data_IF_048943041929
#
_entry.id   IF_048943041929
#
_cell.length_a   1.000
_cell.length_b   1.000
_cell.length_c   1.000
_cell.angle_alpha   90.00
_cell.angle_beta   90.00
_cell.angle_gamma   90.00
#
_symmetry.space_group_name_H-M   'P 1'
#
loop_
_entity.id
_entity.type
_entity.pdbx_description
1 polymer ?
#
# COMPACT_ATOMS: atom_id res chain seq x y z
N UNK A 1 13.77 -25.80 -45.23
CA UNK A 1 14.70 -25.69 -43.72
C UNK A 1 14.04 -24.67 -43.02
N UNK A 2 13.15 -25.70 -42.10
CA UNK A 2 12.50 -24.70 -40.64
C UNK A 2 13.95 -24.48 -39.92
N UNK A 3 13.49 -22.92 -39.91
CA UNK A 3 14.99 -22.46 -38.58
C UNK A 3 13.90 -23.01 -37.19
N UNK A 4 14.59 -23.49 -36.35
CA UNK A 4 13.96 -24.01 -34.85
C UNK A 4 13.84 -22.84 -34.31
N UNK A 5 12.25 -22.57 -33.87
CA UNK A 5 12.19 -21.48 -32.88
C UNK A 5 12.98 -20.87 -31.98
N UNK A 6 13.52 -22.00 -31.31
CA UNK A 6 14.38 -21.87 -29.81
C UNK A 6 15.38 -21.20 -30.49
N UNK A 7 16.42 -21.28 -31.54
CA UNK A 7 17.57 -21.17 -31.68
C UNK A 7 17.90 -19.53 -31.87
N UNK A 8 16.16 -19.05 -32.67
CA UNK A 8 15.95 -17.64 -33.00
C UNK A 8 15.61 -16.53 -31.66
N UNK A 9 14.81 -17.08 -30.63
CA UNK A 9 14.96 -16.33 -29.17
C UNK A 9 15.79 -16.25 -28.76
N UNK A 10 16.92 -17.52 -28.65
CA UNK A 10 18.07 -17.27 -28.00
C UNK A 10 19.03 -16.45 -28.90
N UNK A 11 19.23 -16.18 -29.81
CA UNK A 11 19.96 -15.19 -30.74
C UNK A 11 19.66 -13.51 -30.85
N UNK A 12 17.84 -13.71 -30.35
CA UNK A 12 17.59 -12.21 -29.89
C UNK A 12 17.80 -11.60 -28.45
N UNK A 13 17.43 -12.83 -27.80
CA UNK A 13 18.01 -12.65 -26.12
C UNK A 13 19.73 -12.18 -26.00
N UNK A 14 19.92 -12.63 -26.91
CA UNK A 14 21.76 -12.81 -27.07
C UNK A 14 21.85 -11.30 -27.44
N UNK A 15 21.75 -10.94 -28.31
CA UNK A 15 21.63 -9.36 -28.89
C UNK A 15 21.18 -8.03 -28.47
N UNK A 16 20.23 -8.80 -27.37
CA UNK A 16 19.84 -7.58 -27.15
C UNK A 16 20.69 -7.11 -25.44
N UNK A 17 20.91 -8.48 -24.82
CA UNK A 17 21.74 -8.34 -23.62
C UNK A 17 23.45 -8.16 -24.39
N UNK A 18 23.69 -7.93 -25.22
CA UNK A 18 25.22 -7.31 -25.75
C UNK A 18 25.24 -5.93 -26.65
N UNK A 19 23.49 -5.43 -26.71
CA UNK A 19 23.29 -3.87 -26.70
C UNK A 19 23.99 -3.03 -25.28
N UNK A 20 24.69 -2.39 -25.59
CA UNK A 20 25.33 -1.52 -24.60
C UNK A 20 24.18 -0.86 -24.94
N UNK A 21 22.83 -0.20 -24.12
CA UNK A 21 21.83 0.71 -23.75
C UNK A 21 22.54 1.70 -23.40
N UNK A 22 23.09 2.86 -24.34
CA UNK A 22 23.38 4.30 -24.05
C UNK A 22 22.17 4.91 -23.49
N UNK A 23 22.05 5.35 -22.59
CA UNK A 23 20.90 6.03 -21.62
C UNK A 23 21.64 7.89 -21.54
N UNK A 24 20.88 8.37 -22.19
CA UNK A 24 21.12 9.40 -22.27
C UNK A 24 20.86 10.53 -21.02
N UNK A 25 21.72 11.77 -20.64
CA UNK A 25 21.65 12.05 -19.24
C UNK A 25 21.70 13.87 -19.35
N UNK A 26 21.30 14.68 -18.67
CA UNK A 26 20.95 15.60 -18.37
C UNK A 26 21.87 16.09 -16.93
N UNK A 27 22.21 17.71 -16.99
CA UNK A 27 22.80 18.13 -15.53
C UNK A 27 21.17 18.07 -14.77
N UNK A 28 21.22 17.86 -13.38
CA UNK A 28 20.53 18.32 -12.85
C UNK A 28 19.84 19.57 -12.18
N UNK A 29 18.88 19.91 -12.08
CA UNK A 29 18.14 21.44 -12.04
C UNK A 29 17.51 21.25 -10.38
N UNK A 30 17.24 20.46 -10.19
CA UNK A 30 16.43 20.53 -8.87
C UNK A 30 17.71 20.09 -7.73
N UNK A 31 17.49 19.85 -6.42
CA UNK A 31 18.14 18.82 -5.87
C UNK A 31 17.99 17.67 -5.34
N UNK A 32 18.99 17.28 -6.25
CA UNK A 32 18.70 15.54 -6.40
C UNK A 32 19.95 15.09 -5.38
N UNK A 33 19.68 13.61 -4.60
CA UNK A 33 20.54 13.37 -3.51
C UNK A 33 21.92 13.02 -4.27
N UNK A 34 23.07 13.33 -3.66
CA UNK A 34 24.64 13.64 -3.67
C UNK A 34 25.06 12.83 -4.69
N UNK A 35 24.60 11.37 -4.65
CA UNK A 35 25.31 10.53 -4.98
C UNK A 35 24.89 10.87 -7.19
N UNK A 36 23.74 11.69 -7.14
CA UNK A 36 23.41 11.53 -8.87
C UNK A 36 24.08 13.19 -9.33
N UNK A 37 25.28 13.05 -10.55
CA UNK A 37 25.98 14.16 -11.07
C UNK A 37 25.02 14.23 -11.79
N UNK A 38 24.06 13.17 -12.38
CA UNK A 38 23.52 13.59 -13.84
C UNK A 38 22.11 12.94 -13.69
N UNK A 39 21.12 13.14 -14.10
CA UNK A 39 20.03 12.63 -14.53
C UNK A 39 19.51 12.01 -15.96
N UNK A 40 18.64 10.96 -15.83
CA UNK A 40 17.98 10.86 -16.79
C UNK A 40 17.28 11.68 -17.77
N UNK A 41 17.21 12.42 -18.71
CA UNK A 41 16.83 13.24 -19.59
C UNK A 41 15.32 13.06 -19.34
N UNK A 42 14.62 14.34 -19.23
CA UNK A 42 13.16 14.23 -18.54
C UNK A 42 12.45 14.07 -17.15
N UNK A 43 13.93 13.44 -16.75
CA UNK A 43 13.50 13.22 -14.81
C UNK A 43 13.48 14.75 -14.47
N UNK A 44 14.09 15.82 -14.73
CA UNK A 44 13.70 17.27 -14.83
C UNK A 44 12.60 18.20 -14.55
N UNK A 45 12.10 17.82 -16.44
CA UNK A 45 10.45 18.28 -16.59
C UNK A 45 9.49 17.27 -15.60
N UNK A 46 9.90 15.93 -15.83
CA UNK A 46 8.78 15.35 -14.41
C UNK A 46 8.65 15.59 -13.50
N UNK A 47 9.76 16.54 -12.60
CA UNK A 47 10.01 17.40 -11.78
C UNK A 47 8.93 18.22 -11.82
N UNK A 48 9.40 19.27 -12.73
CA UNK A 48 9.02 20.55 -12.89
C UNK A 48 6.97 20.11 -12.95
N UNK A 49 7.17 19.20 -14.31
CA UNK A 49 5.36 18.79 -14.20
C UNK A 49 4.65 18.38 -12.60
N UNK A 50 5.59 18.14 -11.89
CA UNK A 50 5.02 17.53 -10.25
C UNK A 50 4.55 18.83 -9.67
N UNK A 51 5.50 19.81 -10.08
CA UNK A 51 5.58 21.32 -9.06
C UNK A 51 4.97 22.07 -9.41
N UNK A 52 4.67 21.99 -10.90
CA UNK A 52 3.60 23.12 -11.16
C UNK A 52 1.87 22.95 -11.44
N UNK A 53 1.64 21.06 -11.36
CA UNK A 53 0.49 20.57 -11.53
C UNK A 53 0.00 20.41 -10.19
N UNK A 54 -1.54 20.55 -9.96
CA UNK A 54 -1.58 19.97 -9.05
C UNK A 54 -2.29 18.54 -9.00
N UNK A 55 -2.49 17.70 -10.42
CA UNK A 55 -2.34 16.09 -10.31
C UNK A 55 -1.57 15.91 -11.23
N UNK A 56 -0.72 14.95 -11.51
CA UNK A 56 0.15 14.08 -12.22
C UNK A 56 0.27 12.65 -12.25
N UNK A 57 0.20 12.11 -13.07
CA UNK A 57 0.18 10.79 -13.51
C UNK A 57 2.11 10.18 -14.45
N UNK A 58 2.30 9.72 -13.45
CA UNK A 58 3.80 9.43 -14.15
C UNK A 58 3.44 7.90 -14.70
N UNK A 59 3.79 7.32 -15.86
CA UNK A 59 3.54 6.52 -16.39
C UNK A 59 4.78 5.55 -17.03
N UNK A 60 5.66 6.06 -16.87
CA UNK A 60 6.96 5.47 -17.37
C UNK A 60 7.48 4.20 -17.00
N UNK A 61 7.85 3.23 -17.45
CA UNK A 61 8.56 1.71 -17.19
C UNK A 61 9.25 1.79 -15.89
N UNK A 62 9.25 0.48 -15.10
CA UNK A 62 10.10 0.52 -13.64
C UNK A 62 11.83 0.57 -14.45
N UNK A 63 12.19 0.95 -12.85
CA UNK A 63 13.60 0.91 -13.38
C UNK A 63 13.95 2.50 -14.15
N UNK A 64 12.70 3.33 -14.40
CA UNK A 64 13.48 4.44 -14.84
C UNK A 64 13.81 5.62 -13.96
N UNK A 65 13.25 5.35 -12.46
CA UNK A 65 13.90 6.26 -11.51
C UNK A 65 12.53 7.33 -11.02
N UNK A 66 11.30 6.86 -11.22
CA UNK A 66 10.29 7.50 -10.60
C UNK A 66 10.10 7.52 -9.33
N UNK A 67 10.36 7.11 -8.37
CA UNK A 67 10.59 7.21 -6.89
C UNK A 67 11.61 8.16 -6.35
N UNK A 68 12.64 8.34 -7.61
CA UNK A 68 13.51 9.54 -7.78
C UNK A 68 13.22 10.74 -7.99
N UNK A 69 12.46 10.43 -8.97
CA UNK A 69 11.44 11.81 -9.57
C UNK A 69 10.65 12.81 -8.83
N UNK A 70 9.82 11.90 -7.95
CA UNK A 70 8.31 12.45 -6.86
C UNK A 70 9.69 12.46 -5.85
N UNK A 71 10.34 11.48 -5.15
CA UNK A 71 10.60 12.60 -3.86
C UNK A 71 11.16 13.74 -3.95
N UNK A 72 12.18 14.02 -5.07
CA UNK A 72 12.74 15.27 -5.55
C UNK A 72 11.99 16.24 -5.37
N UNK A 73 10.66 16.20 -6.64
CA UNK A 73 9.49 17.04 -6.57
C UNK A 73 8.57 16.97 -4.31
N UNK A 74 8.37 16.03 -4.19
CA UNK A 74 8.30 16.45 -2.49
C UNK A 74 9.03 16.84 -1.63
N UNK A 75 10.36 17.08 -1.45
CA UNK A 75 11.65 18.11 -1.23
C UNK A 75 11.38 19.47 -2.06
N UNK A 76 11.27 19.35 -3.18
CA UNK A 76 11.34 20.75 -3.91
C UNK A 76 9.83 21.95 -2.91
N UNK A 77 8.67 20.72 -3.09
CA UNK A 77 7.41 21.71 -2.42
C UNK A 77 7.69 22.20 -1.20
N UNK A 78 8.20 21.07 -0.26
CA UNK A 78 8.44 21.87 1.22
C UNK A 78 7.07 21.39 1.59
N UNK A 79 6.14 20.08 1.53
CA UNK A 79 4.73 20.36 1.70
C UNK A 79 4.62 18.95 3.15
N UNK A 80 4.09 18.73 3.61
CA UNK A 80 3.24 17.51 4.75
C UNK A 80 3.09 16.62 3.37
N UNK A 81 3.94 15.43 3.14
CA UNK A 81 3.82 14.79 2.45
C UNK A 81 3.59 13.40 2.79
N UNK A 82 2.44 12.65 1.98
CA UNK A 82 2.65 11.03 2.01
C UNK A 82 2.72 10.14 1.30
N UNK A 83 3.87 9.35 1.04
CA UNK A 83 4.23 8.36 0.01
C UNK A 83 3.47 6.77 0.63
N UNK A 84 2.32 6.84 -0.60
CA UNK A 84 1.89 5.04 -0.07
C UNK A 84 2.58 4.40 -1.32
N UNK A 85 2.79 3.42 -0.25
CA UNK A 85 3.80 2.04 -0.94
C UNK A 85 3.09 0.96 -0.73
N UNK A 86 2.87 0.00 -1.38
CA UNK A 86 2.29 -1.40 -1.41
C UNK A 86 2.69 -2.10 -0.41
N UNK A 87 3.96 -2.04 -0.47
CA UNK A 87 5.08 -3.10 0.29
C UNK A 87 5.66 -3.09 1.09
N UNK A 88 6.21 -3.78 2.25
CA UNK A 88 7.39 -2.79 3.31
C UNK A 88 8.45 -2.79 2.56
N UNK A 89 8.94 -3.43 1.53
CA UNK A 89 10.53 -3.25 0.92
C UNK A 89 10.27 -2.34 -0.15
N UNK A 90 9.08 -1.75 -0.85
CA UNK A 90 9.20 -0.75 -0.85
C UNK A 90 9.56 0.60 -0.25
N UNK A 91 8.89 1.15 1.01
CA UNK A 91 8.84 1.60 1.97
C UNK A 91 10.62 1.59 2.33
N UNK A 92 11.04 0.43 2.76
CA UNK A 92 12.80 0.22 2.55
C UNK A 92 13.22 1.20 1.52
N UNK A 93 12.82 1.02 0.34
CA UNK A 93 13.79 1.20 -0.99
C UNK A 93 13.34 2.91 -0.84
N UNK A 94 12.63 3.35 -0.59
CA UNK A 94 11.90 4.73 -0.47
C UNK A 94 13.16 5.70 0.69
N UNK A 95 13.04 4.80 1.48
CA UNK A 95 14.08 5.54 2.80
C UNK A 95 15.28 5.72 2.22
N UNK A 96 15.76 4.15 1.93
CA UNK A 96 17.55 4.18 1.53
C UNK A 96 17.65 5.16 0.50
N UNK A 97 16.72 4.99 -0.86
CA UNK A 97 16.60 6.23 -1.91
C UNK A 97 17.06 7.87 -1.56
N UNK A 98 16.74 8.07 -0.18
CA UNK A 98 16.89 9.62 0.25
C UNK A 98 16.99 9.71 1.42
N UNK A 99 18.19 9.78 2.31
CA UNK A 99 18.68 9.40 3.58
C UNK A 99 18.98 10.93 4.20
N UNK A 100 19.35 11.98 3.01
CA UNK A 100 19.32 13.17 3.69
C UNK A 100 17.72 13.49 4.02
N UNK A 101 16.47 13.11 3.85
CA UNK A 101 15.56 13.81 3.64
C UNK A 101 14.71 13.22 5.68
N UNK A 102 13.94 14.34 5.58
CA UNK A 102 13.19 14.57 7.00
C UNK A 102 12.08 13.21 6.76
N UNK A 103 12.58 12.14 6.79
CA UNK A 103 11.43 10.96 6.56
C UNK A 103 11.24 9.69 7.72
N UNK A 104 9.90 9.15 7.42
CA UNK A 104 9.67 8.12 7.95
C UNK A 104 8.68 7.15 7.66
N UNK A 105 9.40 6.21 7.76
CA UNK A 105 8.49 5.14 7.84
C UNK A 105 7.25 4.54 8.77
N UNK A 106 6.28 4.19 8.44
CA UNK A 106 5.13 3.44 9.47
C UNK A 106 4.68 2.28 8.59
N UNK A 107 4.92 1.48 9.75
CA UNK A 107 4.67 -0.22 8.71
C UNK A 107 3.59 -0.32 9.25
N UNK A 108 2.75 -1.89 8.57
CA UNK A 108 1.90 -2.34 9.07
C UNK A 108 1.84 -2.63 10.41
N UNK A 109 0.94 -3.07 11.21
CA UNK A 109 0.43 -3.51 13.18
C UNK A 109 1.60 -4.75 12.81
N UNK A 110 1.81 -5.87 11.79
CA UNK A 110 2.34 -6.68 12.10
C UNK A 110 4.11 -6.63 12.52
N UNK A 111 4.36 -5.83 11.82
CA UNK A 111 6.20 -5.29 12.44
C UNK A 111 5.98 -4.35 13.39
N UNK A 112 5.06 -4.37 14.67
CA UNK A 112 5.55 -4.32 15.95
C UNK A 112 5.64 -4.86 16.79
N UNK A 113 5.82 -5.22 17.57
CA UNK A 113 5.62 -5.79 19.09
C UNK A 113 4.71 -5.80 19.83
N UNK A 114 3.63 -6.28 20.65
CA UNK A 114 2.97 -6.22 21.67
C UNK A 114 3.04 -6.42 22.47
N UNK A 115 2.61 -6.08 23.95
CA UNK A 115 3.34 -6.68 25.33
C UNK A 115 1.96 -7.61 25.64
N UNK A 116 1.16 -7.80 25.17
CA UNK A 116 -0.02 -8.84 25.20
C UNK A 116 -0.25 -9.98 23.81
N UNK A 117 0.52 -10.01 22.51
CA UNK A 117 0.60 -10.99 21.05
C UNK A 117 1.81 -10.54 20.89
N UNK A 118 2.64 -11.79 20.40
CA UNK A 118 3.78 -11.17 18.96
C UNK A 118 3.38 -10.00 18.64
N UNK A 119 2.37 -9.74 18.08
CA UNK A 119 2.74 -8.32 17.41
C UNK A 119 1.18 -7.27 17.30
N UNK A 120 1.42 -6.27 17.25
CA UNK A 120 -0.19 -5.18 17.36
C UNK A 120 -1.38 -5.67 16.00
N UNK A 121 -0.96 -6.83 15.45
CA UNK A 121 -1.68 -7.03 14.19
C UNK A 121 -3.25 -8.08 15.12
N UNK A 122 -2.54 -8.83 15.86
CA UNK A 122 -2.97 -9.44 16.58
C UNK A 122 -3.46 -9.50 17.96
N UNK A 123 -3.02 -7.78 18.40
CA UNK A 123 -3.70 -7.66 19.83
C UNK A 123 -4.90 -7.53 19.54
N UNK A 124 -4.96 -7.52 21.72
CA UNK A 124 -6.53 -7.34 22.11
C UNK A 124 -6.99 -6.35 21.62
N UNK A 125 -6.23 -5.11 21.50
CA UNK A 125 -6.88 -4.28 21.51
C UNK A 125 -7.41 -3.54 19.77
N UNK A 126 -7.55 -4.34 19.31
CA UNK A 126 -8.23 -4.27 18.08
C UNK A 126 -9.68 -4.20 18.39
N UNK A 127 -9.86 -5.13 19.03
CA UNK A 127 -11.26 -4.98 19.80
C UNK A 127 -11.92 -4.39 20.81
N UNK A 128 -11.28 -3.41 20.73
CA UNK A 128 -11.30 -1.50 21.83
C UNK A 128 -12.67 -1.24 21.46
N UNK A 129 -13.54 -0.78 22.98
CA UNK A 129 -14.34 -0.18 23.21
C UNK A 129 -14.26 1.33 24.07
N UNK A 130 -15.33 2.10 23.65
CA UNK A 130 -15.52 3.38 24.14
C UNK A 130 -16.51 3.41 25.68
N UNK A 131 -15.45 4.09 26.46
CA UNK A 131 -16.54 4.25 27.84
C UNK A 131 -15.86 5.49 28.41
N UNK A 132 -16.91 6.34 28.41
CA UNK A 132 -16.52 8.12 28.52
C UNK A 132 -15.77 8.97 27.37
N UNK A 133 -14.92 9.52 27.65
CA UNK A 133 -14.03 9.83 26.56
C UNK A 133 -12.78 8.65 26.34
N UNK A 134 -12.20 7.96 27.47
CA UNK A 134 -11.38 6.78 26.98
C UNK A 134 -11.83 5.94 26.24
N UNK A 135 -11.04 4.99 25.78
CA UNK A 135 -11.08 3.30 24.98
C UNK A 135 -10.36 2.55 25.58
N UNK A 136 -11.13 1.13 26.06
CA UNK A 136 -10.25 0.03 27.12
C UNK A 136 -10.60 -0.96 25.60
N UNK A 137 -9.69 -1.57 26.18
CA UNK A 137 -9.53 -3.25 25.93
C UNK A 137 -10.07 -4.13 27.12
N UNK A 138 -9.92 -5.78 26.97
CA UNK A 138 -9.81 -6.75 27.92
C UNK A 138 -8.46 -8.23 27.76
N UNK A 139 -8.02 -8.17 28.56
CA UNK A 139 -7.01 -9.22 28.49
C UNK A 139 -6.81 -10.07 29.81
N UNK A 140 -6.46 -11.10 29.61
CA UNK A 140 -6.54 -12.24 31.22
C UNK A 140 -5.76 -11.68 31.61
N UNK A 141 -5.72 -11.75 32.89
CA UNK A 141 -4.59 -11.74 34.14
C UNK A 141 -4.05 -12.73 34.66
N UNK A 142 -3.19 -13.19 35.69
CA UNK A 142 -1.95 -14.41 36.05
C UNK A 142 -3.10 -15.38 36.06
N UNK A 143 -4.19 -15.10 36.80
CA UNK A 143 -5.35 -16.06 36.89
C UNK A 143 -6.34 -16.50 36.15
N UNK A 144 -6.38 -16.14 34.67
CA UNK A 144 -7.17 -15.88 33.93
C UNK A 144 -8.49 -15.10 33.93
N UNK A 145 -8.71 -14.02 34.63
CA UNK A 145 -9.52 -13.33 35.29
C UNK A 145 -9.32 -12.35 34.01
N UNK A 146 -10.31 -11.58 33.87
CA UNK A 146 -10.65 -10.35 32.38
C UNK A 146 -10.19 -9.19 33.31
N UNK A 147 -9.15 -8.26 33.00
CA UNK A 147 -8.64 -7.59 33.05
C UNK A 147 -8.94 -6.05 32.29
N UNK A 148 -9.43 -4.94 32.28
CA UNK A 148 -9.71 -4.18 31.71
C UNK A 148 -8.33 -3.05 31.43
N UNK A 149 -7.73 -2.77 30.22
CA UNK A 149 -6.74 -2.11 30.30
C UNK A 149 -6.90 -0.69 29.10
N UNK A 150 -6.49 0.62 29.30
CA UNK A 150 -6.71 1.80 28.83
C UNK A 150 -5.88 1.52 27.66
N UNK A 151 -6.64 1.80 26.49
CA UNK A 151 -5.59 2.52 24.94
C UNK A 151 -5.51 3.59 24.57
N UNK A 152 -4.46 4.12 24.08
CA UNK A 152 -3.28 3.13 23.88
C UNK A 152 -2.70 2.65 25.12
N UNK A 153 -2.27 1.18 25.32
CA UNK A 153 -1.65 0.68 26.04
C UNK A 153 -0.23 1.09 26.58
N UNK A 154 0.07 1.52 27.69
CA UNK A 154 1.65 1.88 27.64
C UNK A 154 2.87 1.34 27.11
N UNK A 155 3.75 2.09 25.96
CA UNK A 155 4.91 1.67 25.39
C UNK A 155 4.13 0.99 24.24
N UNK A 156 2.99 1.13 23.99
CA UNK A 156 2.79 0.58 22.09
C UNK A 156 3.66 1.25 21.47
N UNK A 157 4.09 0.55 20.74
CA UNK A 157 5.34 0.40 19.89
C UNK A 157 4.87 1.33 18.29
N UNK A 158 3.64 0.47 18.29
CA UNK A 158 2.99 1.11 16.75
C UNK A 158 2.28 2.30 17.24
N UNK A 159 1.60 2.77 18.34
CA UNK A 159 1.71 3.96 18.43
C UNK A 159 2.27 5.04 18.25
N UNK A 160 3.31 5.08 19.26
CA UNK A 160 4.63 5.87 19.30
C UNK A 160 5.22 6.32 17.64
N UNK A 161 5.09 4.55 17.05
CA UNK A 161 5.65 5.06 15.71
C UNK A 161 4.52 6.15 14.68
N UNK A 162 3.04 6.06 15.04
CA UNK A 162 1.86 6.80 14.35
C UNK A 162 1.93 7.82 15.46
N UNK A 163 2.45 8.46 16.18
CA UNK A 163 2.67 9.69 16.72
C UNK A 163 3.70 10.14 16.03
N UNK A 164 4.99 9.78 16.28
CA UNK A 164 6.22 9.85 15.23
C UNK A 164 5.98 10.42 13.68
N UNK A 165 4.74 9.73 13.07
CA UNK A 165 4.58 9.84 12.00
C UNK A 165 3.92 11.46 11.47
N UNK A 166 3.15 11.50 12.69
CA UNK A 166 2.05 12.43 12.94
C UNK A 166 3.09 13.95 12.79
N UNK A 167 4.15 13.80 13.73
CA UNK A 167 4.58 14.96 14.24
C UNK A 167 5.77 15.13 13.19
N UNK A 168 6.53 14.25 12.23
CA UNK A 168 6.84 15.07 10.57
C UNK A 168 5.96 15.04 9.89
N UNK A 169 4.51 14.90 10.15
CA UNK A 169 3.89 15.47 8.78
C UNK A 169 3.65 17.02 9.37
N UNK A 170 3.28 17.20 10.72
CA UNK A 170 3.37 18.34 11.39
C UNK A 170 4.47 19.19 10.83
N UNK A 171 5.88 18.80 10.99
CA UNK A 171 7.00 19.38 10.25
C UNK A 171 7.34 19.70 8.85
N UNK A 172 6.42 19.69 8.25
CA UNK A 172 6.43 19.99 6.68
C UNK A 172 7.14 18.55 6.03
N UNK A 173 7.35 17.35 6.83
CA UNK A 173 8.28 16.22 6.70
C UNK A 173 7.09 15.27 5.46
N UNK A 174 8.23 14.09 5.36
CA UNK A 174 7.49 13.04 4.42
C UNK A 174 7.14 11.95 5.13
N UNK A 175 5.82 11.13 5.31
CA UNK A 175 5.99 10.23 5.60
C UNK A 175 5.60 9.11 4.73
N UNK A 176 6.35 7.73 4.82
CA UNK A 176 5.92 6.40 3.73
C UNK A 176 5.32 5.77 4.60
N UNK A 177 4.71 4.93 3.81
CA UNK A 177 2.85 4.04 4.38
C UNK A 177 2.26 2.86 3.47
N UNK A 178 2.40 2.24 4.56
CA UNK A 178 1.22 1.09 3.49
C UNK A 178 -0.26 1.59 3.41
N UNK A 179 -0.98 0.56 2.51
CA UNK A 179 -2.83 1.49 2.66
C UNK A 179 -3.66 1.25 3.55
N UNK A 180 -2.79 0.51 4.65
CA UNK A 180 -3.86 0.11 5.86
C UNK A 180 -4.06 1.45 6.39
N UNK A 181 -2.99 2.06 6.47
CA UNK A 181 -2.12 2.99 7.53
C UNK A 181 -2.75 4.77 6.71
N UNK A 182 -2.54 4.45 5.62
CA UNK A 182 -3.53 5.96 4.94
C UNK A 182 -4.09 6.88 5.72
N UNK A 183 -5.63 6.02 5.92
CA UNK A 183 -6.66 6.61 6.68
C UNK A 183 -5.98 7.29 7.70
N UNK A 184 -5.29 7.24 8.60
CA UNK A 184 -4.85 7.78 9.65
C UNK A 184 -4.38 9.65 9.33
N UNK A 185 -3.30 9.58 8.10
CA UNK A 185 -2.67 10.38 8.01
C UNK A 185 -3.18 11.18 6.62
N UNK A 186 -4.37 11.02 5.82
CA UNK A 186 -4.72 11.68 5.23
C UNK A 186 -5.19 12.83 5.44
N UNK A 187 -5.93 13.66 6.30
CA UNK A 187 -6.00 14.80 6.55
C UNK A 187 -4.74 15.67 7.14
N UNK A 188 -3.58 15.28 7.27
CA UNK A 188 -2.58 15.94 7.77
C UNK A 188 -1.83 16.22 6.38
N UNK A 189 -1.63 15.69 5.43
CA UNK A 189 -0.66 15.75 4.33
C UNK A 189 -1.66 16.36 3.36
N UNK A 190 -0.53 17.50 3.28
CA UNK A 190 -0.81 18.60 1.59
C UNK A 190 -0.61 17.70 0.56
N UNK A 191 0.28 16.92 0.22
CA UNK A 191 0.83 16.50 -1.10
C UNK A 191 0.59 14.50 -0.52
N UNK A 192 -0.02 13.84 -1.63
CA UNK A 192 0.16 12.73 -1.84
C UNK A 192 0.92 11.99 -2.89
N UNK A 193 1.53 10.96 -2.42
CA UNK A 193 2.07 10.12 -3.84
C UNK A 193 1.50 8.68 -3.70
N UNK A 194 0.67 8.25 -4.70
CA UNK A 194 0.43 6.82 -4.85
C UNK A 194 1.68 5.82 -5.64
N UNK A 195 2.04 5.46 -5.41
CA UNK A 195 3.23 4.63 -5.90
C UNK A 195 2.41 3.19 -6.07
N UNK A 196 2.57 2.41 -7.35
CA UNK A 196 2.26 1.21 -7.88
C UNK A 196 0.44 1.30 -7.68
N UNK A 197 0.02 3.04 -7.96
CA UNK A 197 -1.28 2.93 -8.29
C UNK A 197 -2.21 2.14 -8.53
N UNK A 198 -2.17 0.77 -9.38
CA UNK A 198 -3.24 0.07 -9.84
C UNK A 198 -3.24 -0.85 -8.93
N UNK A 199 -2.34 -1.75 -7.84
CA UNK A 199 -2.37 -2.34 -6.34
C UNK A 199 -3.36 -1.17 -5.26
N UNK A 200 -2.93 0.49 -5.16
CA UNK A 200 -3.67 0.68 -4.29
C UNK A 200 -5.30 0.83 -4.73
N UNK A 201 -5.44 0.79 -5.80
CA UNK A 201 -6.62 1.01 -6.64
C UNK A 201 -7.75 -0.73 -6.26
N UNK A 202 -7.07 -1.36 -6.41
CA UNK A 202 -7.34 -3.01 -6.49
C UNK A 202 -7.50 -3.23 -5.05
N UNK A 203 -6.62 -2.75 -4.41
CA UNK A 203 -6.72 -3.38 -2.37
C UNK A 203 -8.01 -2.29 -2.48
N UNK A 204 -8.32 -1.26 -2.28
CA UNK A 204 -9.44 -0.15 -2.13
C UNK A 204 -10.40 -0.51 -2.51
N UNK A 205 -10.66 -1.55 -4.24
CA UNK A 205 -11.74 -1.88 -4.31
C UNK A 205 -12.32 -3.63 -3.85
N UNK A 206 -11.44 -4.29 -3.66
CA UNK A 206 -11.27 -5.55 -2.96
C UNK A 206 -12.51 -5.38 -2.24
N UNK A 207 -13.78 -6.00 -2.54
CA UNK A 207 -15.04 -6.37 -2.28
C UNK A 207 -14.79 -6.60 -0.51
N UNK A 208 -15.25 -6.60 0.54
CA UNK A 208 -15.32 -6.40 1.80
C UNK A 208 -16.00 -8.81 2.27
N UNK A 209 -14.73 -9.26 1.75
CA UNK A 209 -15.14 -10.94 2.08
C UNK A 209 -15.36 -10.96 3.28
N UNK A 210 -17.07 -10.78 3.96
CA UNK A 210 -17.09 -11.31 5.25
C UNK A 210 -17.43 -12.23 5.76
N UNK A 211 -16.64 -13.04 6.46
CA UNK A 211 -16.50 -14.56 6.44
C UNK A 211 -17.27 -14.94 8.06
N UNK A 212 -18.40 -15.08 8.12
CA UNK A 212 -19.45 -15.28 9.12
C UNK A 212 -19.10 -16.69 9.76
N UNK A 213 -18.51 -16.93 11.26
CA UNK A 213 -18.18 -18.24 11.79
C UNK A 213 -19.98 -18.15 12.07
N UNK A 214 -21.08 -19.16 12.21
CA UNK A 214 -21.60 -19.69 12.62
C UNK A 214 -21.41 -20.52 13.80
N UNK A 215 -21.23 -19.83 14.90
CA UNK A 215 -21.19 -20.52 15.81
C UNK A 215 -22.59 -21.24 16.50
N UNK A 216 -22.40 -22.80 16.88
CA UNK A 216 -23.79 -23.47 16.39
C UNK A 216 -24.55 -23.09 17.46
N UNK A 217 -24.49 -22.30 18.47
CA UNK A 217 -25.41 -21.73 19.01
C UNK A 217 -26.37 -20.29 18.10
N UNK A 218 -26.22 -19.78 17.07
CA UNK A 218 -26.90 -18.79 15.79
C UNK A 218 -27.69 -19.61 15.61
N UNK A 219 -28.66 -19.90 15.55
CA UNK A 219 -30.00 -20.86 14.10
C UNK A 219 -30.29 -19.28 13.96
N UNK A 220 -29.94 -18.43 12.58
CA UNK A 220 -30.29 -17.35 12.30
C UNK A 220 -30.91 -18.16 11.29
N UNK A 221 -32.59 -17.96 11.23
CA UNK A 221 -33.41 -19.02 10.41
C UNK A 221 -33.01 -17.77 9.18
N UNK A 222 -32.68 -17.49 8.22
CA UNK A 222 -32.90 -16.99 7.09
C UNK A 222 -34.38 -17.10 6.23
N UNK A 223 -35.03 -15.94 6.63
CA UNK A 223 -36.60 -16.00 5.83
C UNK A 223 -36.53 -16.83 4.93
N UNK A 224 -37.02 -17.98 4.39
CA UNK A 224 -37.43 -19.29 3.23
C UNK A 224 -37.55 -18.28 1.86
N UNK A 225 -37.97 -17.20 1.68
CA UNK A 225 -37.84 -16.56 0.75
C UNK A 225 -36.57 -15.83 0.14
N UNK A 226 -35.79 -15.86 0.94
CA UNK A 226 -34.50 -14.79 0.49
C UNK A 226 -33.36 -16.21 -0.02
N UNK A 227 -33.33 -17.20 0.68
CA UNK A 227 -33.00 -18.55 0.26
C UNK A 227 -33.36 -19.36 -0.78
N UNK A 228 -34.50 -19.08 -1.10
CA UNK A 228 -35.52 -19.39 -2.74
C UNK A 228 -34.73 -18.81 -3.66
N UNK A 229 -34.93 -16.83 -3.52
CA UNK A 229 -34.81 -15.99 -4.60
C UNK A 229 -33.21 -16.37 -4.79
N UNK A 230 -32.03 -16.57 -4.15
CA UNK A 230 -30.70 -16.84 -4.32
C UNK A 230 -30.62 -17.78 -4.38
N UNK A 231 -31.13 -18.65 -4.78
CA UNK A 231 -31.16 -20.28 -5.11
C UNK A 231 -31.76 -20.68 -6.55
N UNK A 232 -32.63 -19.33 -6.88
CA UNK A 232 -33.15 -19.30 -8.16
C UNK A 232 -32.44 -17.89 -9.34
N UNK A 233 -31.81 -17.38 -8.49
CA UNK A 233 -30.61 -16.01 -9.39
C UNK A 233 -29.34 -17.08 -9.61
N UNK A 234 -29.06 -17.93 -8.78
CA UNK A 234 -27.83 -18.68 -9.17
C UNK A 234 -28.03 -20.39 -9.99
N UNK A 235 -28.91 -20.53 -9.99
CA UNK A 235 -29.39 -21.26 -11.01
C UNK A 235 -29.63 -20.58 -12.46
N UNK A 236 -30.00 -19.37 -12.67
CA UNK A 236 -30.27 -18.92 -13.50
C UNK A 236 -29.28 -18.41 -13.85
N UNK A 237 -27.85 -18.05 -13.47
CA UNK A 237 -27.09 -18.03 -13.85
C UNK A 237 -26.32 -19.11 -14.14
N UNK A 238 -26.36 -20.02 -13.90
CA UNK A 238 -25.74 -21.33 -13.83
C UNK A 238 -26.42 -21.65 -15.29
N UNK A 239 -27.59 -21.45 -15.91
CA UNK A 239 -27.81 -22.14 -16.90
C UNK A 239 -27.55 -21.23 -18.40
N UNK A 240 -27.74 -19.20 -18.15
CA UNK A 240 -27.29 -18.69 -19.16
C UNK A 240 -25.65 -19.35 -18.84
N UNK A 241 -24.89 -19.46 -18.09
CA UNK A 241 -23.61 -19.95 -18.69
C UNK A 241 -23.27 -21.44 -19.50
N UNK A 242 -24.13 -22.50 -19.61
CA UNK A 242 -24.62 -23.53 -20.16
C UNK A 242 -25.17 -23.13 -21.64
N UNK A 243 -25.81 -21.83 -21.65
CA UNK A 243 -26.32 -21.57 -22.98
C UNK A 243 -24.87 -20.86 -23.89
N UNK A 244 -24.66 -19.82 -23.14
CA UNK A 244 -23.33 -19.40 -23.95
C UNK A 244 -21.98 -20.51 -23.97
N UNK A 245 -22.09 -21.82 -23.70
CA UNK A 245 -20.85 -22.76 -23.79
C UNK A 245 -21.26 -23.17 -24.74
N UNK A 246 -22.85 -23.58 -25.05
CA UNK A 246 -23.08 -24.35 -26.24
C UNK A 246 -23.32 -24.27 -27.34
N UNK A 247 -23.42 -22.51 -27.05
CA UNK A 247 -23.43 -21.35 -28.57
C UNK A 247 -21.99 -21.29 -29.00
N UNK A 248 -20.90 -20.94 -27.80
CA UNK A 248 -19.28 -21.28 -28.44
C UNK A 248 -18.85 -22.29 -28.56
N UNK A 249 -19.43 -23.70 -28.64
CA UNK A 249 -18.90 -24.78 -29.55
C UNK A 249 -19.14 -24.93 -30.47
N UNK A 250 -18.67 -24.17 -31.83
CA UNK A 250 -18.30 -24.46 -33.04
C UNK A 250 -17.08 -23.89 -33.64
#
# INVERSE_FOLDING_TARGET
MSVDPTILILHTAKAIYESEVKIETEPPVYKFPSRFTSVRVGQNNSVSDIIENKRVQLTSPTGSGKTLVFLVAARGLELPTLIIEPRKFLQEQVMEGYPESQSFAIYGKSEYSCLYTDTAESAPCVSKYKRGENKFFTVPDEKGDLKEVLFPCEGCKYYEAREQANNILESDGIVITNFGNFWHFRKKAKFIIIDEADAFFRAVMEGIRMKYVLSSEFKFKLPKEILMEESRLTNAQIDALREDYSENKL
#
